data_IF_821487194970
#
_entry.id   IF_821487194970
#
_cell.length_a   1.000
_cell.length_b   1.000
_cell.length_c   1.000
_cell.angle_alpha   90.00
_cell.angle_beta   90.00
_cell.angle_gamma   90.00
#
_symmetry.space_group_name_H-M   'P 1'
#
loop_
_entity.id
_entity.type
_entity.pdbx_description
1 polymer ?
#
# COMPACT_ATOMS: atom_id res chain seq x y z
N UNK A 1 10.40 22.59 -0.38
CA UNK A 1 9.15 22.27 -0.17
C UNK A 1 8.45 21.68 0.80
N UNK A 2 7.82 21.48 1.38
CA UNK A 2 7.09 20.27 2.54
C UNK A 2 6.66 19.20 1.90
N UNK A 3 6.89 17.88 1.82
CA UNK A 3 6.29 16.96 0.73
C UNK A 3 4.99 16.71 0.47
N UNK A 4 4.34 16.47 -0.48
CA UNK A 4 2.97 17.12 -0.86
C UNK A 4 2.43 15.32 -0.54
N UNK A 5 1.26 15.39 0.58
CA UNK A 5 0.53 14.22 0.51
C UNK A 5 -0.64 14.62 -0.27
N UNK A 6 -0.93 13.38 -1.21
CA UNK A 6 -1.80 13.26 -1.81
C UNK A 6 -3.19 12.54 -1.86
N UNK A 7 -4.20 12.97 -1.62
CA UNK A 7 -5.33 11.65 -0.88
C UNK A 7 -5.89 11.51 -1.85
N UNK A 8 -7.06 9.81 -1.83
CA UNK A 8 -7.45 9.16 -3.46
C UNK A 8 -8.60 8.69 -2.68
N UNK A 9 -9.90 8.68 -2.77
CA UNK A 9 -10.76 8.07 -2.07
C UNK A 9 -11.30 7.09 -3.01
N UNK A 10 -11.28 5.91 -2.53
CA UNK A 10 -11.84 4.83 -3.66
C UNK A 10 -12.95 4.27 -2.53
N UNK A 11 -14.06 4.02 -3.71
CA UNK A 11 -15.48 3.20 -3.40
C UNK A 11 -15.19 2.34 -3.27
N UNK A 12 -16.27 1.22 -2.61
CA UNK A 12 -16.35 -0.42 -2.75
C UNK A 12 -16.88 -0.61 -4.07
N UNK A 13 -16.25 -1.51 -4.65
CA UNK A 13 -16.98 -2.52 -5.72
C UNK A 13 -17.56 -3.31 -5.40
N UNK A 14 -17.74 -4.72 -6.73
CA UNK A 14 -18.63 -5.77 -6.62
C UNK A 14 -18.01 -6.76 -5.36
N UNK A 15 -16.41 -6.70 -5.63
CA UNK A 15 -15.58 -7.99 -5.36
C UNK A 15 -14.76 -7.26 -4.15
N UNK A 16 -14.21 -5.64 -4.17
CA UNK A 16 -13.24 -4.92 -3.52
C UNK A 16 -14.21 -4.37 -2.44
N UNK A 17 -13.17 -4.27 -0.93
CA UNK A 17 -13.83 -3.27 -0.16
C UNK A 17 -13.77 -1.49 -0.07
N UNK A 18 -12.84 -1.57 -0.38
CA UNK A 18 -12.05 -0.40 -0.65
C UNK A 18 -12.37 0.75 0.59
N UNK A 19 -11.18 1.01 1.69
CA UNK A 19 -11.26 1.60 3.06
C UNK A 19 -12.51 2.61 2.71
N UNK A 20 -12.95 2.95 3.59
CA UNK A 20 -13.65 4.62 3.96
C UNK A 20 -12.26 5.57 4.08
N UNK A 21 -10.96 4.83 4.31
CA UNK A 21 -9.81 5.94 4.02
C UNK A 21 -9.41 6.15 3.27
N UNK A 22 -8.89 7.40 2.87
CA UNK A 22 -8.15 7.71 1.63
C UNK A 22 -6.69 6.71 1.42
N UNK A 23 -7.14 6.21 0.65
CA UNK A 23 -5.04 5.68 -0.01
C UNK A 23 -4.33 7.03 -0.09
N UNK A 24 -3.28 6.99 0.38
CA UNK A 24 -1.72 7.66 0.69
C UNK A 24 -1.10 7.96 -0.34
N UNK A 25 -0.90 8.88 -0.99
CA UNK A 25 0.49 9.18 -2.06
C UNK A 25 1.53 10.06 -1.30
N UNK A 26 2.69 9.77 -1.02
CA UNK A 26 3.91 10.84 -0.32
C UNK A 26 5.07 10.76 -1.34
N UNK A 27 4.65 11.88 -2.36
CA UNK A 27 5.54 11.59 -3.88
C UNK A 27 7.14 12.52 -3.24
N UNK A 28 7.90 11.34 -3.77
CA UNK A 28 9.64 11.92 -3.46
C UNK A 28 9.90 12.44 -2.32
N UNK A 29 9.40 11.51 -1.11
CA UNK A 29 9.70 11.96 0.36
C UNK A 29 10.77 10.95 0.52
N UNK A 30 11.22 10.09 -0.26
CA UNK A 30 12.48 9.15 0.72
C UNK A 30 13.81 10.24 -0.32
N UNK A 31 14.91 10.14 0.36
CA UNK A 31 16.28 10.64 -0.51
C UNK A 31 16.82 9.26 -1.44
N UNK A 32 16.80 10.12 -2.07
CA UNK A 32 17.80 8.76 -2.86
C UNK A 32 19.66 8.93 -2.92
N UNK A 33 19.94 7.98 -2.80
CA UNK A 33 21.57 7.93 -2.05
C UNK A 33 22.52 9.04 -3.33
N UNK A 34 23.30 9.67 -2.95
CA UNK A 34 24.31 10.55 -3.67
C UNK A 34 25.03 9.63 -4.82
N UNK A 35 24.74 9.62 -6.15
CA UNK A 35 25.65 8.87 -7.06
C UNK A 35 24.85 7.63 -7.13
N UNK A 36 23.82 7.29 -6.52
CA UNK A 36 22.78 5.79 -7.16
C UNK A 36 21.26 6.57 -7.70
N UNK A 37 20.67 6.35 -8.03
CA UNK A 37 19.27 5.91 -8.79
C UNK A 37 18.02 5.11 -7.79
N UNK A 38 18.90 5.26 -6.53
CA UNK A 38 17.75 4.13 -5.49
C UNK A 38 18.12 4.80 -3.88
N UNK A 39 16.85 4.45 -3.07
CA UNK A 39 16.89 4.69 -1.67
C UNK A 39 17.43 3.91 -0.90
N UNK A 40 18.24 4.26 0.19
CA UNK A 40 18.89 3.30 1.27
C UNK A 40 17.78 2.41 1.81
N UNK A 41 17.82 0.86 1.06
CA UNK A 41 16.88 0.49 1.96
C UNK A 41 16.84 -0.04 4.01
N UNK A 42 18.30 0.26 4.21
CA UNK A 42 18.52 0.29 5.78
C UNK A 42 17.70 1.59 6.34
N UNK A 43 17.87 2.85 5.95
CA UNK A 43 17.32 3.82 6.11
C UNK A 43 15.64 3.95 6.03
N UNK A 44 15.14 3.40 5.14
CA UNK A 44 14.04 3.29 4.85
C UNK A 44 13.21 2.61 6.21
N UNK A 45 13.95 1.32 6.24
CA UNK A 45 13.52 -0.04 7.18
C UNK A 45 13.54 0.66 8.67
N UNK A 46 14.68 1.38 8.85
CA UNK A 46 14.94 1.87 10.02
C UNK A 46 14.09 3.11 10.67
N UNK A 47 13.38 4.00 9.21
CA UNK A 47 12.06 4.80 9.27
C UNK A 47 10.82 3.84 9.76
N UNK A 48 10.58 2.88 9.15
CA UNK A 48 9.49 2.13 8.88
C UNK A 48 9.23 1.67 10.65
N UNK A 49 10.16 0.50 10.96
CA UNK A 49 10.68 0.09 12.37
C UNK A 49 10.51 1.55 13.45
N UNK A 50 11.02 2.36 13.16
CA UNK A 50 10.94 3.49 14.34
C UNK A 50 9.83 3.72 14.62
N UNK A 51 8.74 3.91 13.40
CA UNK A 51 6.92 4.42 13.44
C UNK A 51 6.58 3.01 13.65
N UNK A 52 7.21 2.43 14.23
CA UNK A 52 5.77 0.68 14.85
C UNK A 52 5.31 0.12 13.21
N UNK A 53 5.81 0.49 12.04
CA UNK A 53 5.27 -0.22 10.94
C UNK A 53 6.52 -1.58 10.74
N UNK A 54 5.84 -3.08 10.82
CA UNK A 54 6.22 -4.20 10.76
C UNK A 54 6.94 -4.20 8.86
N UNK A 55 8.12 -4.21 8.84
CA UNK A 55 8.86 -4.49 7.01
C UNK A 55 8.85 -5.97 7.19
N UNK A 56 8.28 -6.14 6.30
CA UNK A 56 7.87 -7.56 6.13
C UNK A 56 8.73 -7.92 4.54
N UNK A 57 9.26 -7.27 3.86
CA UNK A 57 10.09 -7.81 2.16
C UNK A 57 10.54 -6.82 1.77
N UNK A 58 11.34 -6.90 1.15
CA UNK A 58 11.64 -6.03 -0.02
C UNK A 58 11.81 -7.15 -1.34
N UNK A 59 10.95 -6.61 -2.18
CA UNK A 59 10.72 -7.44 -3.66
C UNK A 59 11.16 -6.26 -4.82
N UNK A 60 11.76 -7.14 -5.94
CA UNK A 60 11.31 -6.81 -7.09
C UNK A 60 10.59 -7.36 -7.98
N UNK A 61 9.77 -6.27 -8.75
CA UNK A 61 8.62 -6.54 -9.09
C UNK A 61 8.95 -7.39 -10.38
N UNK A 62 8.51 -7.90 -11.32
CA UNK A 62 8.12 -8.29 -12.82
C UNK A 62 7.32 -7.13 -12.96
N UNK A 63 6.63 -8.22 -14.34
CA UNK A 63 5.79 -7.29 -15.35
C UNK A 63 4.56 -6.83 -15.14
N UNK A 64 4.03 -7.97 -13.98
CA UNK A 64 2.76 -7.66 -13.37
C UNK A 64 2.69 -8.49 -12.52
N UNK A 65 1.29 -8.77 -11.33
CA UNK A 65 0.57 -9.81 -10.61
C UNK A 65 -0.76 -9.32 -10.81
N UNK A 66 -1.49 -10.74 -9.83
CA UNK A 66 -3.19 -10.05 -9.70
C UNK A 66 -3.18 -9.21 -8.51
N UNK A 67 -4.65 -8.54 -8.68
CA UNK A 67 -5.06 -7.59 -8.00
C UNK A 67 -5.01 -7.93 -6.80
N UNK A 68 -4.74 -7.95 -5.52
CA UNK A 68 -4.97 -8.02 -4.37
C UNK A 68 -5.49 -7.06 -3.36
N UNK A 69 -5.97 -7.27 -2.06
CA UNK A 69 -6.17 -6.47 -0.94
C UNK A 69 -5.74 -7.33 0.37
N UNK A 70 -4.87 -5.96 1.07
CA UNK A 70 -4.95 -6.95 2.68
C UNK A 70 -6.16 -6.88 3.66
N UNK A 71 -6.72 -7.83 4.49
CA UNK A 71 -8.30 -7.46 4.92
C UNK A 71 -7.91 -7.10 6.31
N UNK A 72 -6.54 -7.50 6.58
CA UNK A 72 -6.50 -7.06 8.57
C UNK A 72 -5.60 -6.52 9.05
N UNK A 73 -4.78 -5.76 7.58
CA UNK A 73 -3.53 -4.83 7.34
C UNK A 73 -3.74 -3.55 6.75
N UNK A 74 -3.15 -2.74 7.40
CA UNK A 74 -2.60 -1.56 6.48
C UNK A 74 -1.35 -1.86 6.26
N UNK A 75 -0.90 -1.49 4.97
CA UNK A 75 0.20 -1.18 4.12
C UNK A 75 0.52 -0.48 3.65
N UNK A 76 2.44 0.00 4.13
CA UNK A 76 3.16 1.06 3.48
C UNK A 76 3.92 0.29 2.63
N UNK A 77 4.30 1.05 1.18
CA UNK A 77 4.87 0.45 0.13
C UNK A 77 6.03 1.80 -0.25
N UNK A 78 7.33 1.32 -0.08
CA UNK A 78 8.11 2.05 -0.10
C UNK A 78 8.63 1.53 -1.62
N UNK A 79 8.92 2.63 -2.37
CA UNK A 79 9.38 2.44 -3.63
C UNK A 79 11.00 2.79 -3.98
N UNK A 80 11.89 1.68 -3.66
CA UNK A 80 13.33 1.89 -3.58
C UNK A 80 14.28 2.51 -4.93
N UNK A 81 13.27 2.20 -5.93
CA UNK A 81 13.91 1.78 -7.41
C UNK A 81 13.01 2.15 -8.50
N UNK A 82 13.93 2.53 -9.52
CA UNK A 82 12.81 2.46 -11.05
C UNK A 82 11.45 3.01 -10.68
N UNK A 83 10.52 2.68 -11.89
CA UNK A 83 9.55 3.33 -12.21
C UNK A 83 8.62 2.08 -12.12
N UNK A 84 7.20 2.23 -11.81
CA UNK A 84 6.16 1.28 -12.82
C UNK A 84 5.00 1.95 -12.63
N UNK A 85 4.04 1.24 -13.12
CA UNK A 85 2.32 1.95 -12.59
C UNK A 85 1.53 0.51 -11.56
N UNK A 86 0.85 1.52 -11.02
CA UNK A 86 -0.13 0.25 -9.90
C UNK A 86 -1.14 1.30 -9.84
N UNK A 87 -2.44 0.22 -10.08
CA UNK A 87 -3.08 0.36 -9.79
C UNK A 87 -3.76 -0.13 -8.67
N UNK A 88 -5.38 0.59 -8.29
CA UNK A 88 -5.78 0.91 -7.03
C UNK A 88 -7.66 0.51 -6.98
N UNK A 89 -7.99 -0.38 -6.15
CA UNK A 89 -9.52 -0.55 -5.86
C UNK A 89 -10.20 -0.93 -6.61
N UNK A 90 -9.68 -2.17 -7.59
CA UNK A 90 -10.28 -3.01 -8.68
C UNK A 90 -9.82 -4.46 -8.77
N UNK A 91 -10.65 -5.60 -8.62
CA UNK A 91 -10.47 -6.68 -8.73
C UNK A 91 -10.20 -7.17 -9.90
N UNK A 92 -9.33 -7.80 -10.52
CA UNK A 92 -9.68 -8.59 -11.48
C UNK A 92 -10.32 -9.48 -11.90
N UNK A 93 -11.32 -9.48 -13.39
CA UNK A 93 -12.09 -10.12 -13.76
C UNK A 93 -12.33 -11.35 -14.67
N UNK A 94 -10.55 -12.09 -15.03
CA UNK A 94 -10.03 -12.63 -15.94
C UNK A 94 -9.64 -13.66 -15.07
N UNK A 95 -9.14 -15.41 -15.60
CA UNK A 95 -8.11 -16.09 -15.11
C UNK A 95 -6.68 -15.44 -16.22
N UNK A 96 -6.85 -14.51 -17.30
CA UNK A 96 -5.94 -14.31 -17.89
C UNK A 96 -5.20 -13.20 -17.24
N UNK A 97 -4.31 -13.21 -16.73
CA UNK A 97 -3.25 -12.12 -16.33
C UNK A 97 -3.16 -10.80 -17.46
N UNK A 98 -3.16 -11.00 -18.36
CA UNK A 98 -2.59 -9.93 -19.57
C UNK A 98 -3.58 -9.36 -19.79
N UNK A 99 -5.16 -10.07 -19.68
CA UNK A 99 -6.05 -9.23 -20.22
C UNK A 99 -6.40 -8.29 -18.69
N UNK A 100 -6.38 -9.11 -17.31
CA UNK A 100 -6.16 -7.93 -16.35
C UNK A 100 -5.50 -6.91 -16.19
N UNK A 101 -4.52 -7.19 -16.85
CA UNK A 101 -3.35 -6.07 -17.11
C UNK A 101 -3.18 -4.95 -17.65
N UNK A 102 -3.62 -5.18 -18.75
CA UNK A 102 -3.49 -4.71 -20.32
C UNK A 102 -4.56 -4.46 -21.21
N UNK A 103 -5.45 -5.53 -20.76
CA UNK A 103 -6.85 -5.98 -21.60
C UNK A 103 -8.16 -4.86 -20.68
N UNK A 104 -8.93 -5.53 -20.71
CA UNK A 104 -10.37 -4.65 -20.12
C UNK A 104 -10.77 -5.38 -18.87
N UNK A 105 -10.74 -6.58 -18.48
CA UNK A 105 -10.91 -7.15 -17.61
C UNK A 105 -10.54 -6.80 -16.14
N UNK A 106 -11.13 -5.87 -16.11
CA UNK A 106 -11.09 -5.44 -14.18
C UNK A 106 -12.05 -4.68 -14.00
N UNK A 107 -12.31 -4.67 -12.79
CA UNK A 107 -13.42 -3.78 -11.93
C UNK A 107 -13.38 -2.15 -12.72
N UNK A 108 -14.88 -1.70 -12.60
CA UNK A 108 -14.84 -0.01 -12.93
C UNK A 108 -14.70 0.65 -11.83
N UNK A 109 -13.75 1.86 -11.47
CA UNK A 109 -13.43 2.58 -10.33
C UNK A 109 -12.42 3.06 -9.66
N UNK A 110 -11.55 2.19 -9.96
CA UNK A 110 -9.99 2.32 -9.51
C UNK A 110 -9.24 3.35 -10.41
N UNK A 111 -8.59 3.97 -9.34
CA UNK A 111 -7.17 4.58 -10.38
C UNK A 111 -6.22 3.74 -10.96
N UNK A 112 -5.07 4.39 -11.57
CA UNK A 112 -3.77 4.00 -11.65
C UNK A 112 -2.73 5.32 -11.78
N UNK A 113 -1.67 4.81 -10.84
CA UNK A 113 -1.17 5.93 -10.63
C UNK A 113 0.47 5.49 -10.96
N UNK A 114 1.66 6.53 -11.51
CA UNK A 114 2.62 6.20 -11.60
C UNK A 114 3.70 6.29 -10.47
N UNK A 115 4.49 5.58 -9.87
CA UNK A 115 5.50 5.09 -9.39
C UNK A 115 6.93 5.27 -9.64
N UNK A 116 6.89 6.03 -8.30
CA UNK A 116 9.10 5.97 -9.21
C UNK A 116 9.80 5.89 -7.33
N UNK A 117 11.00 5.44 -8.02
CA UNK A 117 12.17 5.67 -6.63
C UNK A 117 11.91 6.82 -5.82
N UNK A 118 11.56 7.13 -4.38
CA UNK A 118 11.21 8.05 -3.53
C UNK A 118 10.14 8.54 -3.24
N UNK A 119 9.07 7.68 -3.78
CA UNK A 119 7.29 7.41 -3.57
C UNK A 119 7.60 6.43 -2.51
N UNK A 120 6.18 6.80 -1.68
CA UNK A 120 5.48 6.13 -0.59
C UNK A 120 3.88 6.08 -0.93
N UNK A 121 3.48 4.59 -0.67
CA UNK A 121 2.37 4.88 -0.92
C UNK A 121 1.68 4.17 0.84
N UNK A 122 0.54 4.57 1.50
CA UNK A 122 0.20 4.18 2.29
C UNK A 122 -1.42 3.86 1.73
N UNK A 123 -1.53 2.24 2.14
CA UNK A 123 -2.90 1.44 1.59
C UNK A 123 -3.50 1.49 2.80
N UNK A 124 -4.90 2.07 2.75
CA UNK A 124 -5.87 1.55 3.73
C UNK A 124 -6.08 -0.28 3.79
N UNK A 125 -6.55 -0.95 4.40
CA UNK A 125 -6.69 -2.50 4.80
C UNK A 125 -7.83 -2.35 3.66
N UNK A 126 -8.54 -3.41 2.89
CA UNK A 126 -9.47 -3.44 2.06
C UNK A 126 -9.23 -2.79 0.33
N UNK A 127 -7.90 -1.67 1.27
CA UNK A 127 -7.90 -1.43 -1.00
C UNK A 127 -6.50 -2.26 -1.38
N UNK A 128 -8.03 -2.50 -3.18
CA UNK A 128 -7.40 -3.51 -3.99
C UNK A 128 -5.80 -2.98 -4.42
N UNK A 129 -4.73 -3.43 -5.13
CA UNK A 129 -3.55 -2.82 -5.73
C UNK A 129 -3.12 -4.17 -6.68
N UNK A 130 -2.03 -3.79 -7.48
CA UNK A 130 -1.33 -4.67 -8.34
C UNK A 130 -0.18 -3.29 -8.88
N UNK A 131 0.75 -3.50 -8.94
CA UNK A 131 1.94 -3.45 -9.58
C UNK A 131 2.31 -3.83 -11.11
N UNK A 132 2.40 -2.96 -12.11
CA UNK A 132 2.56 -3.69 -13.34
C UNK A 132 3.66 -2.43 -14.50
N UNK A 133 4.17 -2.90 -15.31
CA UNK A 133 4.76 -2.11 -15.74
C UNK A 133 5.91 -1.50 -15.51
N UNK A 134 6.91 -2.50 -14.51
CA UNK A 134 8.10 -2.13 -14.10
C UNK A 134 8.80 -1.62 -15.36
N UNK A 135 9.85 -0.73 -14.60
CA UNK A 135 11.17 -0.37 -15.36
C UNK A 135 12.22 -0.09 -14.20
N UNK A 136 13.10 -0.44 -14.59
CA UNK A 136 13.72 -1.41 -15.95
C UNK A 136 13.15 -2.63 -15.91
N UNK A 137 12.64 -3.32 -16.35
CA UNK A 137 12.56 -5.22 -16.65
C UNK A 137 13.54 -6.26 -15.76
N UNK A 138 12.55 -6.59 -14.92
CA UNK A 138 13.28 -7.82 -14.23
C UNK A 138 12.50 -9.05 -14.14
N UNK A 139 13.03 -9.87 -13.43
CA UNK A 139 12.61 -11.14 -12.60
C UNK A 139 11.87 -10.59 -11.84
N UNK A 140 10.81 -11.61 -11.07
CA UNK A 140 10.44 -10.75 -9.63
C UNK A 140 11.32 -11.72 -8.72
N UNK A 141 11.81 -11.10 -7.69
CA UNK A 141 12.40 -11.92 -6.78
C UNK A 141 12.10 -11.25 -5.25
N UNK A 142 12.39 -12.19 -4.23
CA UNK A 142 12.63 -11.61 -3.08
C UNK A 142 13.81 -11.29 -2.73
N UNK A 143 14.48 -9.60 -2.36
CA UNK A 143 15.48 -9.65 -1.99
C UNK A 143 16.05 -9.80 -0.33
N UNK A 144 15.35 -9.47 0.47
CA UNK A 144 15.19 -9.67 1.76
C UNK A 144 15.30 -10.94 2.13
N UNK A 145 16.23 -11.04 3.01
CA UNK A 145 16.37 -12.42 4.15
C UNK A 145 14.81 -12.96 4.43
N UNK A 146 14.22 -14.19 4.45
CA UNK A 146 13.21 -14.37 5.07
C UNK A 146 12.10 -14.85 4.45
N UNK A 147 10.94 -14.86 5.03
CA UNK A 147 9.74 -15.72 3.65
C UNK A 147 8.44 -14.18 3.15
N UNK A 148 9.21 -13.58 3.51
CA UNK A 148 8.19 -12.63 3.24
C UNK A 148 7.38 -11.57 4.49
N UNK A 149 7.29 -12.65 5.76
CA UNK A 149 6.73 -12.03 7.02
C UNK A 149 7.75 -11.26 7.62
N UNK A 150 8.61 -10.77 7.51
CA UNK A 150 9.46 -10.37 7.99
C UNK A 150 11.05 -10.37 7.81
N UNK A 151 12.12 -9.69 8.41
CA UNK A 151 13.36 -9.81 7.76
C UNK A 151 14.06 -10.58 9.06
N UNK A 152 13.91 -11.64 8.33
CA UNK A 152 14.70 -12.79 9.43
C UNK A 152 16.58 -12.75 9.21
N UNK A 153 17.33 -12.20 9.93
CA UNK A 153 18.53 -12.19 10.06
C UNK A 153 19.06 -12.04 11.10
N UNK A 154 19.93 -12.10 11.91
CA UNK A 154 20.71 -12.40 12.87
C UNK A 154 21.32 -10.35 13.10
N UNK A 155 21.63 -10.15 12.16
CA UNK A 155 21.72 -8.62 12.01
C UNK A 155 20.88 -7.63 10.75
N UNK A 156 19.77 -7.56 10.59
CA UNK A 156 18.36 -6.95 9.69
C UNK A 156 19.34 -5.81 9.08
N UNK A 157 19.97 -4.80 9.68
CA UNK A 157 20.66 -3.60 8.98
C UNK A 157 21.63 -4.34 7.95
N UNK A 158 22.58 -5.11 8.86
CA UNK A 158 23.92 -5.49 7.91
C UNK A 158 23.33 -6.16 6.95
N UNK A 159 22.41 -7.02 6.50
CA UNK A 159 21.96 -7.93 5.58
C UNK A 159 20.81 -7.09 4.59
N UNK A 160 20.32 -6.15 5.14
CA UNK A 160 19.53 -5.05 4.28
C UNK A 160 20.58 -3.55 3.42
N UNK A 161 21.83 -3.34 4.20
CA UNK A 161 23.10 -2.74 3.81
C UNK A 161 23.78 -3.54 2.54
N UNK A 162 23.63 -4.83 2.37
CA UNK A 162 24.53 -5.79 1.44
C UNK A 162 23.69 -5.94 0.11
N UNK A 163 22.37 -5.43 0.20
CA UNK A 163 21.88 -6.03 -0.65
C UNK A 163 21.56 -5.10 -2.65
N UNK A 164 21.95 -5.69 -3.57
CA UNK A 164 21.83 -5.38 -4.66
C UNK A 164 20.46 -4.52 -5.15
N UNK A 165 20.90 -3.59 -4.98
CA UNK A 165 19.00 -3.06 -5.27
C UNK A 165 19.16 -2.57 -6.63
N UNK A 166 18.75 -3.12 -7.80
CA UNK A 166 17.85 -3.02 -9.32
C UNK A 166 16.80 -3.13 -9.34
N UNK A 167 16.37 -3.13 -10.86
CA UNK A 167 15.36 -3.26 -11.02
C UNK A 167 14.05 -2.07 -10.70
N UNK A 168 12.97 -2.37 -10.20
CA UNK A 168 11.68 -1.78 -9.85
C UNK A 168 11.57 -2.59 -8.08
N UNK A 169 12.11 -2.26 -7.53
CA UNK A 169 12.28 -2.43 -5.90
C UNK A 169 11.48 -1.63 -5.06
N UNK A 170 10.90 -2.55 -4.70
CA UNK A 170 9.87 -1.95 -2.86
C UNK A 170 10.21 -2.53 -1.93
N UNK A 171 9.67 -2.23 -0.81
CA UNK A 171 10.17 -2.28 0.46
C UNK A 171 8.10 -2.17 0.64
N UNK A 172 7.55 -3.46 1.53
CA UNK A 172 6.34 -3.20 2.30
C UNK A 172 6.82 -3.48 3.69
N UNK A 173 5.88 -2.55 4.72
CA UNK A 173 5.73 -2.61 6.02
C UNK A 173 4.43 -2.78 6.44
N UNK A 174 3.77 -2.95 7.31
CA UNK A 174 2.24 -3.33 7.84
C UNK A 174 2.02 -2.86 8.97
N UNK A 175 0.75 -2.82 9.49
CA UNK A 175 0.57 -2.38 11.16
C UNK A 175 -1.21 -2.46 10.97
N UNK A 176 -1.53 -2.80 11.93
CA UNK A 176 -2.82 -3.37 12.47
C UNK A 176 -2.90 -4.77 12.97
N UNK A 177 -2.56 -5.25 11.52
CA UNK A 177 -2.45 -7.19 12.01
C UNK A 177 -1.52 -7.58 10.60
N UNK A 178 -1.82 -9.02 10.56
CA UNK A 178 -1.03 -9.57 9.72
C UNK A 178 -1.34 -9.67 8.32
N UNK A 179 -0.39 -9.75 7.28
CA UNK A 179 -0.70 -9.30 6.00
C UNK A 179 -1.09 -10.89 5.65
N UNK A 180 -2.29 -10.55 4.66
CA UNK A 180 -2.63 -11.66 4.04
C UNK A 180 -3.15 -11.36 2.18
N UNK A 181 -3.31 -12.28 1.30
CA UNK A 181 -3.74 -12.02 0.05
C UNK A 181 -4.88 -12.09 -0.66
N UNK A 182 -5.94 -11.44 -0.71
CA UNK A 182 -7.43 -11.62 -0.70
C UNK A 182 -7.42 -10.93 -2.35
N UNK A 183 -7.81 -11.76 -3.51
CA UNK A 183 -8.13 -11.88 -5.01
C UNK A 183 -9.39 -10.45 -4.63
N UNK A 184 -10.69 -11.09 -4.32
CA UNK A 184 -12.19 -10.80 -4.17
C UNK A 184 -12.65 -11.49 -2.88
N UNK A 185 -13.77 -11.04 -2.72
CA UNK A 185 -14.49 -11.09 -1.61
C UNK A 185 -14.43 -10.57 -0.09
N UNK A 186 -14.92 -11.59 0.42
CA UNK A 186 -14.57 -11.10 2.21
C UNK A 186 -15.75 -10.43 2.63
N UNK A 187 -15.63 -10.29 4.16
CA UNK A 187 -16.59 -9.44 4.94
C UNK A 187 -16.18 -7.59 4.58
N UNK A 188 -16.48 -7.01 3.85
CA UNK A 188 -16.21 -5.65 3.32
C UNK A 188 -15.83 -4.51 5.10
N UNK A 189 -16.60 -5.18 5.91
CA UNK A 189 -16.84 -3.99 7.04
C UNK A 189 -15.61 -4.50 7.96
N UNK A 190 -15.01 -5.65 7.64
CA UNK A 190 -13.81 -6.13 8.21
C UNK A 190 -12.52 -5.64 8.52
N UNK A 191 -12.61 -5.00 7.24
CA UNK A 191 -11.25 -4.41 7.08
C UNK A 191 -11.44 -2.86 6.96
N UNK A 192 -12.36 -2.83 7.14
CA UNK A 192 -12.94 -1.24 7.61
C UNK A 192 -12.30 -0.71 8.89
N UNK A 193 -12.64 -1.82 9.80
CA UNK A 193 -12.57 -1.41 11.40
C UNK A 193 -10.94 -1.79 11.62
N UNK A 194 -9.95 -2.14 10.31
CA UNK A 194 -8.64 -2.19 11.27
C UNK A 194 -8.22 -0.65 11.45
N UNK A 195 -7.39 -0.94 13.31
CA UNK A 195 -6.88 0.16 13.30
C UNK A 195 -6.30 0.88 12.90
N UNK A 196 -6.78 1.93 12.98
CA UNK A 196 -6.06 3.39 12.24
C UNK A 196 -4.45 3.30 13.41
N UNK A 197 -3.34 3.26 13.16
CA UNK A 197 -1.75 3.57 13.44
C UNK A 197 -1.58 5.19 14.24
N UNK A 198 -1.19 4.83 14.61
CA UNK A 198 -0.54 5.74 15.96
C UNK A 198 0.57 6.89 15.23
N UNK A 199 1.35 6.01 14.42
CA UNK A 199 2.28 7.18 13.53
C UNK A 199 2.28 6.51 12.68
N UNK A 200 2.77 7.67 11.88
CA UNK A 200 2.61 7.62 10.24
C UNK A 200 4.02 6.69 9.74
N UNK A 201 4.41 6.21 8.81
CA UNK A 201 5.66 5.49 8.77
C UNK A 201 6.57 6.27 8.52
N UNK A 202 6.37 7.79 7.82
CA UNK A 202 7.42 8.93 7.50
C UNK A 202 7.78 9.80 8.77
N UNK A 203 6.55 10.08 9.19
CA UNK A 203 6.03 11.33 9.40
C UNK A 203 5.97 11.28 11.22
N UNK A 204 5.85 10.01 12.12
CA UNK A 204 5.56 9.81 13.39
C UNK A 204 4.78 9.83 13.41
N UNK A 205 4.35 10.61 14.72
CA UNK A 205 3.40 11.52 15.46
C UNK A 205 3.04 13.02 15.19
N UNK A 206 3.53 13.15 13.87
CA UNK A 206 3.23 14.81 13.68
C UNK A 206 2.36 15.03 13.30
N UNK A 207 1.78 16.30 12.78
CA UNK A 207 0.52 16.74 12.36
C UNK A 207 0.48 16.73 10.84
N UNK A 208 1.30 15.33 10.35
CA UNK A 208 1.36 15.68 8.70
C UNK A 208 1.22 14.04 8.23
N UNK A 209 0.54 13.87 7.04
CA UNK A 209 0.34 12.34 6.77
C UNK A 209 -0.21 11.74 7.43
N UNK A 210 -0.43 10.50 7.55
CA UNK A 210 -1.65 9.58 7.53
C UNK A 210 -2.88 10.07 9.06
N UNK A 211 -1.67 10.14 10.21
CA UNK A 211 -2.13 10.60 11.57
C UNK A 211 -2.93 11.86 11.27
N UNK A 212 -2.61 12.72 10.31
CA UNK A 212 -3.79 14.32 9.98
C UNK A 212 -4.88 13.80 8.87
N UNK A 213 -4.43 12.90 7.67
CA UNK A 213 -5.48 12.53 6.99
C UNK A 213 -6.56 11.47 7.69
N UNK A 214 -5.97 10.41 8.04
CA UNK A 214 -7.12 9.53 8.19
C UNK A 214 -7.68 10.15 9.41
N UNK A 215 -8.97 10.41 9.14
CA UNK A 215 -10.06 10.08 10.29
C UNK A 215 -10.34 9.02 11.24
N UNK A 216 -10.79 9.42 12.73
CA UNK A 216 -11.02 8.26 13.19
C UNK A 216 -10.02 7.52 14.56
N UNK A 217 -10.76 6.92 15.34
CA UNK A 217 -10.61 6.64 16.72
C UNK A 217 -9.30 5.41 17.01
N UNK A 218 -8.91 4.91 15.73
CA UNK A 218 -8.70 3.42 16.04
C UNK A 218 -9.42 2.30 16.32
N UNK A 219 -10.65 2.43 15.79
CA UNK A 219 -11.93 1.25 16.63
C UNK A 219 -12.43 1.56 15.07
N UNK A 220 -13.19 2.96 14.62
CA UNK A 220 -13.77 3.38 13.94
C UNK A 220 -12.94 4.01 12.61
N UNK A 221 -13.47 4.20 11.52
CA UNK A 221 -13.06 5.17 10.54
C UNK A 221 -14.04 6.06 10.49
N UNK A 222 -13.47 7.40 10.66
CA UNK A 222 -14.50 8.92 10.84
C UNK A 222 -14.43 8.93 9.02
N UNK A 223 -15.67 9.08 7.75
CA UNK A 223 -15.41 9.04 7.07
C UNK A 223 -17.08 9.06 6.39
N UNK A 224 -17.42 8.63 4.90
CA UNK A 224 -18.71 9.16 4.69
C UNK A 224 -18.65 8.03 3.39
N UNK A 225 -19.50 7.03 3.52
CA UNK A 225 -20.58 6.29 2.32
C UNK A 225 -20.07 4.86 1.47
N UNK A 226 -21.08 4.55 1.87
CA UNK A 226 -22.32 3.74 0.72
C UNK A 226 -21.78 2.38 0.34
N UNK A 227 -21.64 1.22 0.72
CA UNK A 227 -22.01 0.13 0.06
C UNK A 227 -22.30 -0.23 -1.17
N UNK A 228 -22.30 -0.86 -2.26
CA UNK A 228 -22.52 -1.48 -3.55
C UNK A 228 -23.04 -2.64 -3.48
N UNK A 229 -24.46 -3.13 -3.38
CA UNK A 229 -25.18 -4.35 -3.60
C UNK A 229 -26.04 -3.99 -5.10
N UNK A 230 -25.52 -5.44 -6.12
CA UNK A 230 -26.53 -5.16 -7.37
C UNK A 230 -26.50 -3.97 -8.14
N UNK A 231 -25.29 -3.03 -8.12
CA UNK A 231 -25.55 -1.94 -8.34
C UNK A 231 -26.18 -0.65 -8.23
N UNK A 232 -26.79 -0.98 -6.46
CA UNK A 232 -27.08 0.00 -5.56
C UNK A 232 -26.39 0.38 -4.52
N UNK A 233 -26.65 1.75 -4.12
CA UNK A 233 -25.82 2.47 -2.74
C UNK A 233 -26.48 1.73 -1.77
N UNK A 234 -25.83 0.91 -0.86
CA UNK A 234 -26.39 0.87 0.37
C UNK A 234 -25.62 1.43 1.60
N UNK A 235 -26.63 2.63 2.22
CA UNK A 235 -25.85 3.29 3.50
C UNK A 235 -25.76 2.21 4.56
N UNK A 236 -23.94 2.15 4.76
CA UNK A 236 -23.31 1.77 5.94
C UNK A 236 -23.37 2.34 7.00
N UNK A 237 -23.72 2.50 7.92
CA UNK A 237 -23.53 3.86 9.26
C UNK A 237 -22.13 3.35 10.04
N UNK A 238 -21.05 4.75 9.27
CA UNK A 238 -19.68 4.79 10.02
C UNK A 238 -20.12 5.67 11.31
N UNK A 239 -19.85 5.86 12.20
CA UNK A 239 -19.78 7.06 13.35
C UNK A 239 -20.09 8.20 13.32
N UNK A 240 -21.19 8.49 13.98
CA UNK A 240 -21.80 9.83 13.82
C UNK A 240 -20.39 11.19 13.74
N UNK A 241 -20.35 11.97 12.35
CA UNK A 241 -19.65 12.91 13.25
C UNK A 241 -19.88 13.60 14.34
N UNK A 242 -19.66 13.79 15.59
CA UNK A 242 -19.29 14.62 16.33
C UNK A 242 -18.58 15.74 15.84
N UNK A 243 -19.50 16.87 15.74
CA UNK A 243 -18.97 18.43 15.31
C UNK A 243 -17.42 18.31 16.21
N UNK A 244 -16.73 18.91 15.36
CA UNK A 244 -15.44 19.40 15.54
C UNK A 244 -15.41 20.32 16.47
#
# INVERSE_FOLDING_TARGET
>A
MAPTVRQYHLYPTDHIPNSPRPLLHYKNVLATKLGKAYCDPVEVWDMFTKNEWNVAWIFRYSDTQLSHFHSEAHESMAVLSGTALIRFGVADLSDNLHQNTYGSAWESGGITLEAEAGDIFIIPAGIAHKTYSTKPKASFKLLSPGSAHGIEADDPRKSLSELDIDGYTMMGAYNGGDWDFVQKGGVFEESWVVPKPTLDPVFGDGEQGLVKAWAGNGQTALGRKVSFKDGIATHAPLAPISKL
#
